data_IF_815361336543
#
_entry.id   IF_815361336543
#
_cell.length_a   1.000
_cell.length_b   1.000
_cell.length_c   1.000
_cell.angle_alpha   90.00
_cell.angle_beta   90.00
_cell.angle_gamma   90.00
#
_symmetry.space_group_name_H-M   'P 1'
#
loop_
_entity.id
_entity.type
_entity.pdbx_description
1 polymer ?
#
# COMPACT_ATOMS: atom_id res chain seq x y z
N UNK A 1 -43.40 18.64 36.70
CA UNK A 1 -43.67 19.71 35.61
C UNK A 1 -42.67 18.05 34.34
N UNK A 2 -43.39 18.03 33.19
CA UNK A 2 -43.99 16.88 32.62
C UNK A 2 -42.76 16.45 31.73
N UNK A 3 -43.04 15.41 31.05
CA UNK A 3 -42.72 14.42 29.94
C UNK A 3 -41.78 15.73 29.12
N UNK A 4 -40.72 15.41 27.76
CA UNK A 4 -41.78 13.99 27.60
C UNK A 4 -40.30 13.33 25.96
N UNK A 5 -40.73 12.63 25.42
CA UNK A 5 -39.61 12.08 24.30
C UNK A 5 -38.80 11.04 24.14
N UNK A 6 -39.36 10.05 23.79
CA UNK A 6 -38.72 8.61 23.35
C UNK A 6 -38.70 8.22 21.98
N UNK A 7 -37.79 7.82 21.46
CA UNK A 7 -37.09 7.25 19.93
C UNK A 7 -36.31 6.00 19.86
N UNK A 8 -37.20 5.28 19.10
CA UNK A 8 -36.73 4.27 18.60
C UNK A 8 -36.13 4.56 17.30
N UNK A 9 -35.35 3.74 16.82
CA UNK A 9 -34.93 3.91 14.97
C UNK A 9 -34.18 2.26 14.89
N UNK A 10 -34.73 1.43 14.01
CA UNK A 10 -34.45 -0.08 13.49
C UNK A 10 -34.60 0.03 12.03
N UNK A 11 -33.51 -0.52 11.22
CA UNK A 11 -32.60 -1.20 9.94
C UNK A 11 -32.30 -1.98 10.13
N UNK A 12 -31.47 -3.00 9.91
CA UNK A 12 -32.47 -3.89 8.39
C UNK A 12 -32.03 -3.27 7.17
N UNK A 13 -31.09 -5.03 6.30
CA UNK A 13 -30.64 -5.03 5.62
C UNK A 13 -29.18 -4.43 4.35
N UNK A 14 -28.83 -5.44 3.54
CA UNK A 14 -29.44 -6.40 3.08
C UNK A 14 -28.07 -7.65 2.80
N UNK A 15 -27.70 -8.60 3.05
CA UNK A 15 -27.26 -10.11 1.87
C UNK A 15 -27.18 -10.53 0.57
N UNK A 16 -26.70 -10.39 0.23
CA UNK A 16 -26.74 -11.20 -1.29
C UNK A 16 -25.83 -10.66 -2.40
N UNK A 17 -24.90 -11.40 -2.93
CA UNK A 17 -24.88 -11.75 -4.17
C UNK A 17 -24.36 -12.83 -4.45
N UNK A 18 -23.70 -13.84 -5.87
CA UNK A 18 -24.33 -15.06 -5.56
C UNK A 18 -23.05 -15.71 -6.62
N UNK A 19 -22.79 -16.95 -5.94
CA UNK A 19 -21.72 -17.81 -6.80
C UNK A 19 -21.72 -17.29 -8.36
N UNK A 20 -20.91 -18.24 -9.27
CA UNK A 20 -20.62 -18.56 -10.14
C UNK A 20 -19.66 -19.83 -9.94
N UNK A 21 -19.56 -20.92 -10.38
CA UNK A 21 -18.51 -21.65 -10.88
C UNK A 21 -18.26 -22.42 -12.40
N UNK A 22 -17.50 -22.66 -13.00
CA UNK A 22 -17.51 -24.03 -13.84
C UNK A 22 -15.93 -24.08 -14.17
N UNK A 23 -15.28 -25.48 -14.35
CA UNK A 23 -14.35 -25.84 -14.63
C UNK A 23 -13.35 -25.71 -16.28
N UNK A 24 -11.76 -25.99 -16.29
CA UNK A 24 -11.44 -25.67 -17.37
C UNK A 24 -9.76 -26.06 -17.52
N UNK A 25 -9.33 -26.60 -17.10
CA UNK A 25 -7.76 -27.72 -17.72
C UNK A 25 -6.72 -27.25 -17.79
N UNK A 26 -5.40 -27.72 -17.40
CA UNK A 26 -3.89 -26.99 -17.40
C UNK A 26 -3.36 -28.10 -16.55
N UNK A 27 -2.83 -29.33 -17.02
CA UNK A 27 -1.60 -30.55 -16.81
C UNK A 27 -0.35 -30.23 -18.19
N UNK A 28 0.63 -29.71 -17.27
CA UNK A 28 1.22 -31.75 -17.18
C UNK A 28 2.24 -31.82 -16.19
N UNK A 29 2.65 -32.95 -15.96
CA UNK A 29 4.26 -33.39 -15.63
C UNK A 29 5.27 -32.79 -15.23
N UNK A 30 6.38 -33.94 -14.45
CA UNK A 30 6.59 -35.05 -14.30
C UNK A 30 7.20 -35.66 -12.96
N UNK A 31 7.16 -37.03 -12.79
CA UNK A 31 7.70 -37.25 -11.67
C UNK A 31 8.87 -37.74 -12.24
N UNK A 32 9.67 -38.15 -11.09
CA UNK A 32 11.07 -38.98 -11.50
C UNK A 32 11.46 -39.46 -9.59
N UNK A 33 12.44 -40.48 -9.48
CA UNK A 33 12.33 -41.62 -9.87
C UNK A 33 12.34 -42.79 -8.53
N UNK A 34 11.74 -44.01 -8.23
CA UNK A 34 12.05 -45.08 -7.76
C UNK A 34 13.12 -45.60 -8.68
N UNK A 35 13.48 -47.20 -8.32
CA UNK A 35 13.48 -47.66 -6.89
C UNK A 35 14.86 -48.91 -6.23
N UNK A 36 14.63 -49.52 -5.41
CA UNK A 36 14.39 -50.74 -4.53
C UNK A 36 16.29 -50.67 -4.26
N UNK A 37 16.71 -51.93 -3.37
CA UNK A 37 16.70 -53.09 -2.88
C UNK A 37 16.41 -53.50 -1.56
N UNK A 38 15.30 -53.77 -0.76
CA UNK A 38 15.24 -55.36 -0.97
C UNK A 38 16.26 -56.35 -0.05
N UNK A 39 16.04 -57.28 0.91
CA UNK A 39 14.86 -58.08 0.67
C UNK A 39 14.86 -59.35 1.99
N UNK A 40 13.71 -59.89 2.70
CA UNK A 40 12.29 -59.49 2.80
C UNK A 40 11.81 -60.70 4.18
N UNK A 41 11.15 -60.71 4.52
CA UNK A 41 10.44 -61.70 5.71
C UNK A 41 8.63 -61.23 6.35
N UNK A 42 8.02 -62.33 6.53
CA UNK A 42 6.30 -62.37 6.57
C UNK A 42 5.84 -63.27 7.64
N UNK A 43 5.02 -62.95 8.74
CA UNK A 43 3.77 -63.57 8.81
C UNK A 43 2.48 -62.84 9.14
N UNK A 44 1.14 -63.56 8.47
CA UNK A 44 -0.23 -62.87 8.65
C UNK A 44 -0.65 -63.30 10.19
N UNK A 45 -1.52 -62.47 10.76
CA UNK A 45 -3.14 -62.83 11.01
C UNK A 45 -3.40 -63.10 12.44
N UNK A 46 -4.77 -62.48 12.80
CA UNK A 46 -5.90 -63.48 13.51
C UNK A 46 -6.17 -63.87 14.96
N UNK A 47 -7.88 -63.53 14.70
CA UNK A 47 -8.35 -64.04 15.95
C UNK A 47 -8.74 -63.53 17.17
N UNK A 48 -9.16 -62.74 17.54
CA UNK A 48 -10.38 -62.62 18.35
C UNK A 48 -10.33 -63.53 19.85
N UNK A 49 -11.81 -63.19 20.21
CA UNK A 49 -12.52 -63.96 21.42
C UNK A 49 -12.78 -64.07 22.70
N UNK A 50 -13.26 -63.63 23.48
CA UNK A 50 -13.88 -63.53 24.97
C UNK A 50 -13.07 -64.49 25.91
N UNK A 51 -12.60 -64.05 26.71
CA UNK A 51 -12.43 -64.86 28.12
C UNK A 51 -13.93 -65.40 28.82
N UNK A 52 -13.72 -66.45 29.62
CA UNK A 52 -14.35 -67.20 31.09
C UNK A 52 -13.82 -67.09 32.38
N UNK A 53 -14.21 -66.55 33.71
CA UNK A 53 -14.54 -67.73 34.24
C UNK A 53 -14.70 -68.60 34.79
N UNK A 54 -13.80 -69.93 35.83
CA UNK A 54 -14.26 -71.16 36.30
C UNK A 54 -13.45 -71.89 36.96
N UNK A 55 -13.41 -72.33 37.68
CA UNK A 55 -12.66 -73.21 38.88
C UNK A 55 -13.26 -74.90 38.73
N UNK A 56 -12.10 -75.80 38.89
CA UNK A 56 -12.29 -76.70 39.43
C UNK A 56 -11.33 -77.65 39.38
N UNK A 57 -10.49 -77.77 40.67
CA UNK A 57 -10.08 -79.39 40.87
C UNK A 57 -9.52 -80.03 39.94
N UNK A 58 -7.93 -81.04 40.34
CA UNK A 58 -7.55 -82.03 40.60
C UNK A 58 -7.26 -82.53 38.99
N UNK A 59 -6.05 -83.43 38.80
CA UNK A 59 -4.91 -84.26 39.92
C UNK A 59 -3.48 -84.24 39.42
N UNK A 60 -2.34 -84.73 40.15
CA UNK A 60 -1.49 -85.88 39.85
C UNK A 60 -0.37 -85.03 39.90
N UNK A 61 0.36 -84.63 40.36
CA UNK A 61 1.60 -85.37 40.48
C UNK A 61 2.35 -85.87 42.06
N UNK A 62 2.96 -86.75 42.50
CA UNK A 62 3.00 -87.73 43.20
C UNK A 62 4.59 -87.68 44.16
N UNK A 63 5.22 -86.81 44.88
CA UNK A 63 6.32 -87.20 45.26
C UNK A 63 6.59 -86.93 46.61
N UNK A 64 6.45 -88.18 47.86
CA UNK A 64 7.07 -88.10 48.81
C UNK A 64 6.78 -86.65 50.38
N UNK A 65 5.66 -87.46 50.52
CA UNK A 65 6.39 -86.72 52.14
C UNK A 65 7.55 -87.35 53.25
N UNK A 66 8.59 -86.14 52.48
CA UNK A 66 9.85 -86.78 54.00
C UNK A 66 9.33 -85.62 54.77
N UNK A 67 9.92 -85.51 56.15
CA UNK A 67 9.73 -84.84 57.25
C UNK A 67 10.62 -84.04 57.58
N UNK A 68 10.51 -82.47 57.39
CA UNK A 68 10.63 -81.82 58.78
C UNK A 68 10.25 -82.05 59.79
N UNK A 69 10.99 -82.80 60.81
CA UNK A 69 11.43 -82.95 62.10
C UNK A 69 11.59 -81.61 62.63
N UNK A 70 10.78 -81.42 63.56
CA UNK A 70 10.53 -80.35 64.71
C UNK A 70 11.94 -79.82 64.67
N UNK A 71 13.18 -79.34 64.23
CA UNK A 71 14.70 -78.84 64.58
C UNK A 71 13.86 -77.92 65.26
N UNK A 72 14.09 -77.71 66.78
CA UNK A 72 13.79 -76.51 67.27
C UNK A 72 14.93 -75.79 66.95
N UNK A 73 15.52 -75.12 66.06
CA UNK A 73 16.02 -74.07 65.99
C UNK A 73 16.52 -73.03 67.60
N UNK A 74 17.41 -72.69 67.64
CA UNK A 74 17.72 -71.98 69.20
C UNK A 74 17.15 -70.72 68.72
N UNK A 75 16.05 -70.49 69.83
CA UNK A 75 14.90 -69.27 70.08
C UNK A 75 16.26 -67.80 69.68
N UNK A 76 17.67 -68.19 69.49
CA UNK A 76 19.07 -67.28 69.42
C UNK A 76 18.91 -67.22 67.80
N UNK A 77 18.47 -68.48 67.31
CA UNK A 77 19.07 -68.76 65.41
C UNK A 77 17.63 -68.56 65.15
N UNK A 78 16.76 -68.53 65.74
CA UNK A 78 15.39 -68.19 64.82
C UNK A 78 15.60 -66.18 64.71
N UNK A 79 15.84 -65.46 66.15
CA UNK A 79 15.84 -64.23 66.35
C UNK A 79 16.93 -64.03 65.14
N UNK A 80 18.27 -64.28 64.47
CA UNK A 80 19.41 -64.29 63.64
C UNK A 80 18.60 -64.02 62.24
N UNK A 81 17.85 -65.31 62.24
CA UNK A 81 16.96 -64.79 60.74
C UNK A 81 15.67 -64.09 60.61
N UNK A 82 15.22 -63.90 61.60
CA UNK A 82 14.38 -62.24 61.61
C UNK A 82 15.09 -61.45 61.30
N UNK A 83 16.44 -60.96 62.01
CA UNK A 83 17.46 -59.61 61.75
C UNK A 83 17.51 -59.90 60.47
N UNK A 84 17.91 -60.83 59.79
CA UNK A 84 18.77 -61.03 58.32
C UNK A 84 17.20 -60.71 57.59
N UNK A 85 16.01 -60.96 57.97
CA UNK A 85 14.79 -60.69 56.86
C UNK A 85 14.25 -59.00 57.19
N UNK A 86 14.90 -58.56 58.61
CA UNK A 86 15.07 -57.33 58.58
C UNK A 86 15.95 -55.91 57.35
N UNK A 87 16.94 -56.67 58.29
CA UNK A 87 18.50 -55.98 57.28
C UNK A 87 17.96 -56.20 55.97
N UNK A 88 17.24 -56.97 54.96
CA UNK A 88 17.11 -57.43 53.76
C UNK A 88 16.23 -56.62 53.46
N UNK A 89 14.58 -56.55 53.97
CA UNK A 89 13.98 -55.58 53.93
C UNK A 89 13.93 -53.93 53.99
N UNK A 90 15.42 -53.37 54.94
CA UNK A 90 15.61 -52.22 54.91
C UNK A 90 16.85 -52.29 53.77
N UNK A 91 17.34 -52.77 53.36
CA UNK A 91 18.10 -52.97 52.59
C UNK A 91 16.87 -52.85 50.99
N UNK A 92 16.12 -53.69 50.66
CA UNK A 92 15.20 -54.01 49.59
C UNK A 92 14.10 -52.33 49.50
N UNK A 93 13.94 -51.93 50.70
CA UNK A 93 13.01 -50.32 50.80
C UNK A 93 14.46 -49.25 50.26
N UNK A 94 15.45 -49.24 50.94
CA UNK A 94 16.46 -48.08 50.62
C UNK A 94 16.35 -48.24 49.10
N UNK A 95 17.18 -49.20 48.64
CA UNK A 95 17.17 -49.68 47.07
C UNK A 95 16.25 -49.01 46.42
N UNK A 96 14.80 -49.52 46.69
CA UNK A 96 13.72 -48.92 46.38
C UNK A 96 13.66 -46.91 46.20
N UNK A 97 14.19 -46.59 47.16
CA UNK A 97 13.81 -45.09 47.59
C UNK A 97 14.64 -44.48 46.85
N UNK A 98 16.71 -44.76 46.90
CA UNK A 98 17.15 -44.40 45.48
C UNK A 98 16.98 -44.62 44.23
N UNK A 99 16.34 -45.71 44.11
CA UNK A 99 15.82 -46.25 42.46
C UNK A 99 14.46 -44.88 42.01
N UNK A 100 14.17 -44.56 43.04
CA UNK A 100 12.73 -43.22 43.26
C UNK A 100 13.46 -41.93 42.95
N UNK A 101 14.19 -41.72 43.82
CA UNK A 101 14.78 -40.33 43.68
C UNK A 101 16.14 -40.17 42.56
N UNK A 102 16.33 -40.97 41.70
CA UNK A 102 17.27 -41.36 40.70
C UNK A 102 16.30 -40.39 39.74
N UNK A 103 15.31 -41.21 39.34
CA UNK A 103 13.90 -41.22 38.00
C UNK A 103 13.29 -40.00 39.16
N UNK A 104 13.15 -39.40 39.58
CA UNK A 104 12.67 -38.01 40.15
C UNK A 104 13.84 -36.89 39.30
N UNK A 105 15.15 -37.24 39.83
CA UNK A 105 15.84 -36.30 38.82
C UNK A 105 16.35 -35.86 37.77
N UNK A 106 16.10 -37.32 36.95
CA UNK A 106 15.83 -37.63 35.61
C UNK A 106 15.16 -37.04 34.75
N UNK A 107 13.61 -37.32 36.02
CA UNK A 107 11.87 -35.95 35.01
C UNK A 107 12.33 -35.20 35.33
N UNK A 108 13.09 -34.63 36.45
CA UNK A 108 13.03 -33.18 36.82
C UNK A 108 14.11 -32.56 35.79
N UNK A 109 14.90 -32.90 35.35
CA UNK A 109 16.23 -32.32 34.14
C UNK A 109 15.61 -32.06 33.02
N UNK A 110 14.49 -33.99 32.43
CA UNK A 110 14.30 -33.61 31.37
C UNK A 110 12.83 -32.20 31.13
N UNK A 111 12.17 -32.40 32.71
CA UNK A 111 10.85 -31.03 32.38
C UNK A 111 11.57 -30.27 32.16
N UNK A 112 12.26 -29.66 33.06
CA UNK A 112 13.30 -28.04 33.27
C UNK A 112 13.92 -28.04 31.98
N UNK A 113 14.37 -29.01 31.20
CA UNK A 113 14.87 -28.90 29.75
C UNK A 113 14.10 -28.59 28.85
N UNK A 114 12.73 -29.53 28.65
CA UNK A 114 11.25 -29.46 27.89
C UNK A 114 11.17 -27.90 27.79
N UNK A 115 10.51 -27.21 29.48
CA UNK A 115 10.03 -25.67 29.74
C UNK A 115 10.99 -25.09 29.29
N UNK A 116 12.26 -24.90 29.65
CA UNK A 116 13.23 -23.80 28.82
C UNK A 116 13.56 -23.83 27.55
N UNK A 117 13.63 -25.33 26.71
CA UNK A 117 13.61 -24.82 25.31
C UNK A 117 12.22 -24.47 24.98
N UNK A 118 11.46 -24.78 25.36
CA UNK A 118 9.81 -24.54 25.10
C UNK A 118 10.07 -22.70 24.86
N UNK A 119 10.66 -22.32 26.07
CA UNK A 119 10.23 -20.76 26.20
C UNK A 119 11.48 -19.82 25.37
N UNK A 120 12.74 -20.76 25.26
CA UNK A 120 13.56 -19.83 24.51
C UNK A 120 13.08 -20.46 22.77
N UNK A 121 12.26 -20.87 22.09
CA UNK A 121 11.98 -20.69 20.88
C UNK A 121 10.73 -20.21 20.60
N UNK A 122 10.16 -19.75 21.75
CA UNK A 122 9.28 -18.13 21.77
C UNK A 122 9.97 -17.34 21.57
N UNK A 123 11.07 -17.03 22.16
CA UNK A 123 12.06 -16.08 22.66
C UNK A 123 12.06 -15.36 21.11
N UNK A 124 12.75 -16.42 20.87
CA UNK A 124 13.70 -16.57 19.61
C UNK A 124 12.52 -16.11 18.56
N UNK A 125 11.22 -16.68 18.18
CA UNK A 125 10.53 -16.12 16.98
C UNK A 125 9.69 -15.25 17.77
N UNK A 126 9.97 -14.71 18.62
CA UNK A 126 9.49 -13.24 18.88
C UNK A 126 10.53 -12.11 18.73
N UNK A 127 11.52 -12.20 19.02
CA UNK A 127 12.54 -11.14 18.59
C UNK A 127 12.90 -11.32 16.75
N UNK A 128 12.73 -12.46 15.81
CA UNK A 128 12.73 -12.81 14.33
C UNK A 128 11.91 -11.88 13.98
N UNK A 129 10.42 -11.56 14.75
CA UNK A 129 9.50 -10.97 14.11
C UNK A 129 9.56 -9.45 14.38
N UNK A 130 10.35 -9.26 15.36
CA UNK A 130 10.79 -7.57 15.83
C UNK A 130 11.78 -7.22 14.49
N UNK A 131 12.55 -8.07 14.30
CA UNK A 131 13.72 -7.84 13.59
C UNK A 131 13.86 -7.28 12.34
N UNK A 132 12.58 -8.44 11.93
CA UNK A 132 12.00 -8.24 10.49
C UNK A 132 11.27 -6.89 10.05
N UNK A 133 10.21 -6.99 11.20
CA UNK A 133 9.66 -5.05 11.65
C UNK A 133 10.46 -4.26 11.30
N UNK A 134 11.74 -4.53 12.02
CA UNK A 134 12.64 -3.05 12.23
C UNK A 134 12.87 -2.89 11.16
N UNK A 135 13.65 -4.08 10.11
CA UNK A 135 14.06 -4.25 8.88
C UNK A 135 13.19 -3.63 8.39
N UNK A 136 11.88 -3.79 7.69
CA UNK A 136 10.94 -3.25 7.04
C UNK A 136 10.44 -1.65 7.28
N UNK A 137 10.41 -1.20 8.74
CA UNK A 137 10.02 0.05 9.04
C UNK A 137 11.86 0.68 8.48
N UNK A 138 12.78 0.76 8.44
CA UNK A 138 14.23 0.68 7.98
C UNK A 138 13.79 1.00 6.57
N UNK A 139 13.50 0.25 5.55
CA UNK A 139 13.49 0.45 4.25
C UNK A 139 12.06 1.44 3.79
N UNK A 140 10.87 1.42 4.82
CA UNK A 140 10.10 2.17 4.15
C UNK A 140 10.49 3.73 4.62
N UNK A 141 11.46 3.76 5.71
CA UNK A 141 11.69 5.23 6.26
C UNK A 141 12.84 5.47 5.25
N UNK A 142 14.02 4.79 4.46
CA UNK A 142 14.80 5.43 3.40
C UNK A 142 13.97 6.00 2.71
N UNK A 143 12.76 4.36 1.60
CA UNK A 143 12.42 5.23 0.61
C UNK A 143 11.36 6.39 0.66
N UNK A 144 10.48 6.58 1.90
CA UNK A 144 10.15 7.81 2.01
C UNK A 144 10.84 8.93 2.34
N UNK A 145 12.17 9.05 2.83
CA UNK A 145 13.38 10.36 2.40
C UNK A 145 13.87 10.30 1.45
N UNK A 146 14.21 9.29 0.29
CA UNK A 146 14.33 9.34 -1.15
C UNK A 146 13.54 9.77 -1.81
N UNK A 147 12.20 9.60 -1.43
CA UNK A 147 10.86 10.18 -2.17
C UNK A 147 10.43 11.72 -1.93
N UNK A 148 10.91 12.21 -0.26
CA UNK A 148 11.17 13.65 0.26
C UNK A 148 12.02 14.53 -0.68
N UNK A 149 13.16 13.64 -0.98
CA UNK A 149 14.25 14.42 -1.66
C UNK A 149 13.85 14.95 -2.86
N UNK A 150 13.38 13.76 -3.84
CA UNK A 150 13.01 13.84 -5.34
C UNK A 150 12.00 14.57 -5.29
N UNK A 151 11.03 14.98 -4.15
CA UNK A 151 9.60 15.88 -4.23
C UNK A 151 10.25 17.43 -3.81
N UNK A 152 11.35 17.74 -3.58
CA UNK A 152 12.07 18.94 -3.03
C UNK A 152 12.79 19.66 -4.40
N UNK A 153 13.75 18.44 -5.25
CA UNK A 153 13.83 18.81 -6.58
C UNK A 153 13.74 19.56 -7.45
N UNK A 154 11.83 18.68 -7.77
CA UNK A 154 10.95 18.69 -8.15
C UNK A 154 10.22 20.15 -7.92
N UNK A 155 10.24 19.80 -6.76
CA UNK A 155 9.37 21.45 -6.30
C UNK A 155 10.12 23.19 -7.38
N UNK A 156 11.46 23.01 -6.17
CA UNK A 156 12.49 23.87 -6.85
C UNK A 156 12.50 24.03 -8.17
N UNK A 157 12.46 22.92 -9.06
CA UNK A 157 12.84 23.39 -10.45
C UNK A 157 11.50 24.27 -11.15
N UNK A 158 10.17 23.67 -10.18
CA UNK A 158 8.60 23.87 -10.79
C UNK A 158 8.40 25.61 -10.19
N UNK A 159 9.23 26.29 -8.99
CA UNK A 159 9.32 27.24 -8.53
C UNK A 159 10.39 27.97 -9.72
N UNK A 160 11.76 27.82 -9.57
CA UNK A 160 12.30 28.57 -10.54
C UNK A 160 11.43 28.61 -12.21
N UNK A 161 10.88 28.04 -12.97
CA UNK A 161 9.69 27.98 -14.12
C UNK A 161 8.98 28.95 -13.53
N UNK A 162 8.06 29.03 -12.85
CA UNK A 162 7.24 29.82 -11.83
C UNK A 162 7.74 31.10 -12.09
N UNK A 163 9.08 31.40 -11.04
CA UNK A 163 9.89 32.92 -11.28
C UNK A 163 10.28 33.23 -12.72
N UNK A 164 10.41 32.10 -13.53
CA UNK A 164 10.72 33.12 -14.62
C UNK A 164 9.39 33.52 -15.48
N UNK A 165 8.31 32.79 -15.22
CA UNK A 165 7.18 33.47 -15.85
C UNK A 165 6.34 34.35 -15.39
N UNK A 166 6.90 34.44 -13.98
CA UNK A 166 6.99 36.02 -13.15
C UNK A 166 7.59 37.05 -13.78
N UNK A 167 8.90 36.70 -14.69
CA UNK A 167 9.89 37.84 -14.88
C UNK A 167 9.50 38.16 -15.85
N UNK A 168 8.54 36.80 -17.19
CA UNK A 168 8.17 37.05 -18.14
C UNK A 168 6.93 38.08 -18.37
N UNK A 169 6.36 37.72 -17.17
CA UNK A 169 5.12 38.81 -17.25
C UNK A 169 5.44 40.83 -16.89
N UNK A 170 6.61 40.39 -15.98
CA UNK A 170 7.07 42.01 -15.30
C UNK A 170 7.95 42.33 -16.92
N UNK A 171 7.97 42.03 -17.93
CA UNK A 171 8.85 42.32 -19.28
C UNK A 171 7.78 42.68 -20.34
N UNK A 172 6.19 42.09 -20.06
CA UNK A 172 5.42 42.53 -21.14
C UNK A 172 4.82 43.89 -20.41
N UNK A 173 4.86 43.80 -18.91
CA UNK A 173 4.50 45.00 -18.60
C UNK A 173 4.99 46.03 -18.59
N UNK A 174 6.58 46.23 -19.15
CA UNK A 174 7.50 47.43 -19.83
C UNK A 174 7.13 47.21 -21.30
N UNK A 175 6.46 46.47 -21.83
CA UNK A 175 6.24 46.67 -23.37
C UNK A 175 4.92 47.41 -23.86
N UNK A 176 4.41 47.55 -22.80
CA UNK A 176 2.66 48.18 -22.90
C UNK A 176 3.15 49.72 -22.43
N UNK A 177 4.11 50.00 -21.68
CA UNK A 177 4.71 51.26 -21.75
C UNK A 177 4.65 52.08 -22.96
N UNK A 178 5.37 51.35 -23.54
CA UNK A 178 5.93 51.93 -25.07
C UNK A 178 4.71 51.93 -26.54
N UNK A 179 3.79 53.26 -25.93
CA UNK A 179 2.46 53.40 -26.66
C UNK A 179 2.84 53.14 -27.62
N UNK A 180 3.49 53.21 -28.80
CA UNK A 180 3.83 53.06 -30.37
C UNK A 180 3.61 51.37 -30.49
N UNK A 181 4.53 50.65 -30.07
CA UNK A 181 4.73 49.48 -30.02
C UNK A 181 3.50 48.37 -29.60
N UNK A 182 2.87 48.91 -28.49
CA UNK A 182 1.43 48.52 -27.42
C UNK A 182 0.45 49.42 -28.80
N UNK A 183 0.52 49.90 -29.10
CA UNK A 183 -0.49 50.29 -30.69
C UNK A 183 -0.86 49.28 -31.72
N UNK A 184 0.19 49.09 -32.33
CA UNK A 184 0.53 48.12 -33.08
C UNK A 184 0.23 46.52 -32.87
N UNK A 185 0.72 46.52 -31.88
CA UNK A 185 -0.13 44.93 -31.35
C UNK A 185 -1.49 44.77 -30.93
N UNK A 186 -2.08 45.94 -30.16
CA UNK A 186 -3.90 45.91 -29.88
C UNK A 186 -4.07 45.54 -31.70
N UNK A 187 -4.08 46.58 -32.57
CA UNK A 187 -4.32 46.78 -33.67
C UNK A 187 -4.22 44.92 -34.20
N UNK A 188 -3.43 44.11 -34.12
CA UNK A 188 -2.74 42.60 -34.64
C UNK A 188 -4.00 41.68 -33.54
N UNK A 189 -4.14 42.23 -32.04
CA UNK A 189 -5.02 41.30 -30.93
C UNK A 189 -6.69 41.31 -31.55
N UNK A 190 -6.55 42.57 -32.03
CA UNK A 190 -8.44 42.60 -32.50
C UNK A 190 -8.50 41.94 -33.77
N UNK A 191 -7.30 41.94 -34.32
CA UNK A 191 -7.79 41.70 -36.01
C UNK A 191 -7.89 40.01 -35.78
N UNK A 192 -6.97 39.20 -34.93
CA UNK A 192 -6.80 38.15 -34.62
C UNK A 192 -8.33 37.78 -33.50
N UNK A 193 -8.45 38.91 -33.16
CA UNK A 193 -9.77 38.10 -32.02
C UNK A 193 -11.28 37.89 -33.13
N UNK A 194 -11.33 38.93 -33.96
CA UNK A 194 -12.35 39.15 -34.71
C UNK A 194 -12.59 37.99 -35.86
N UNK A 195 -11.36 37.69 -36.40
CA UNK A 195 -10.98 36.47 -37.08
C UNK A 195 -11.46 34.83 -36.51
N UNK A 196 -11.26 34.95 -35.27
CA UNK A 196 -11.49 33.73 -34.44
C UNK A 196 -12.93 33.87 -34.00
N UNK A 197 -13.54 34.73 -33.55
CA UNK A 197 -15.31 34.67 -33.46
C UNK A 197 -16.18 34.42 -34.95
N UNK A 198 -15.37 35.78 -36.25
CA UNK A 198 -16.74 35.36 -37.26
C UNK A 198 -18.13 35.97 -37.64
N UNK A 199 -18.69 36.11 -35.98
CA UNK A 199 -19.35 36.81 -35.89
C UNK A 199 -19.88 38.09 -36.56
N UNK A 200 -21.51 38.69 -36.87
CA UNK A 200 -21.68 39.85 -37.11
C UNK A 200 -21.92 40.87 -36.41
N UNK A 201 -22.08 40.98 -35.09
CA UNK A 201 -21.51 42.00 -33.95
C UNK A 201 -20.58 41.39 -33.16
N UNK A 202 -19.68 42.06 -32.38
CA UNK A 202 -18.65 41.68 -31.53
C UNK A 202 -18.74 42.78 -30.40
N UNK A 203 -18.79 42.44 -29.19
CA UNK A 203 -18.52 43.09 -28.02
C UNK A 203 -16.87 43.26 -27.54
N UNK A 204 -16.57 44.37 -27.10
CA UNK A 204 -15.13 44.49 -26.45
C UNK A 204 -14.98 45.19 -25.37
N UNK A 205 -14.04 44.01 -24.47
CA UNK A 205 -13.89 44.35 -23.40
C UNK A 205 -11.96 45.13 -23.42
N UNK A 206 -12.03 45.54 -22.53
CA UNK A 206 -10.50 46.54 -22.32
C UNK A 206 -10.09 47.08 -21.21
N UNK A 207 -8.97 47.86 -20.51
CA UNK A 207 -8.28 48.43 -19.39
C UNK A 207 -9.52 50.03 -19.56
N UNK A 208 -9.58 50.40 -18.45
CA UNK A 208 -9.99 51.81 -18.82
C UNK A 208 -9.15 52.51 -19.64
N UNK A 209 -7.81 52.25 -19.49
CA UNK A 209 -6.59 53.31 -19.62
C UNK A 209 -6.46 52.63 -20.77
N UNK A 210 -6.68 51.75 -22.08
CA UNK A 210 -6.33 51.65 -23.46
C UNK A 210 -7.70 52.08 -24.12
N UNK A 211 -8.77 52.46 -23.67
CA UNK A 211 -9.79 53.00 -24.31
C UNK A 211 -9.39 53.60 -26.15
N UNK A 212 -8.63 54.86 -25.20
CA UNK A 212 -8.17 55.74 -26.96
C UNK A 212 -7.77 54.57 -27.69
N UNK A 213 -6.48 53.94 -27.44
CA UNK A 213 -5.89 52.82 -28.24
C UNK A 213 -6.50 52.32 -29.18
N UNK A 214 -7.54 51.41 -28.12
CA UNK A 214 -8.52 50.72 -28.52
C UNK A 214 -9.75 51.10 -29.43
N UNK A 215 -10.14 52.16 -29.26
CA UNK A 215 -10.97 52.99 -30.05
C UNK A 215 -10.16 53.21 -31.73
N UNK A 216 -9.00 53.55 -31.73
CA UNK A 216 -8.19 53.79 -33.19
C UNK A 216 -8.30 52.47 -33.62
N UNK A 217 -7.50 51.43 -33.11
CA UNK A 217 -7.21 50.29 -33.28
C UNK A 217 -8.74 49.30 -34.04
N UNK A 218 -9.96 49.30 -33.45
CA UNK A 218 -11.07 49.14 -34.01
C UNK A 218 -11.35 49.52 -35.48
N UNK A 219 -10.91 51.06 -35.78
CA UNK A 219 -11.54 51.84 -36.89
C UNK A 219 -10.54 51.15 -38.28
N UNK A 220 -9.18 50.69 -37.89
CA UNK A 220 -8.28 49.68 -38.55
C UNK A 220 -8.97 48.80 -38.99
N UNK A 221 -9.16 48.21 -38.03
CA UNK A 221 -9.69 47.05 -38.00
C UNK A 221 -10.79 46.41 -38.87
N UNK A 222 -11.77 47.10 -39.12
CA UNK A 222 -13.11 46.85 -39.55
C UNK A 222 -13.00 46.92 -41.16
N UNK A 223 -11.67 47.59 -41.91
CA UNK A 223 -11.73 47.13 -43.28
C UNK A 223 -10.93 46.33 -44.06
N UNK A 224 -10.09 45.81 -42.99
CA UNK A 224 -9.24 44.71 -43.44
C UNK A 224 -9.90 43.83 -43.15
N UNK A 225 -10.88 43.50 -42.08
CA UNK A 225 -11.57 41.93 -41.67
C UNK A 225 -13.33 42.29 -42.99
N UNK A 226 -13.43 43.02 -43.02
CA UNK A 226 -14.48 43.31 -44.05
C UNK A 226 -14.05 42.87 -45.62
N UNK A 227 -12.85 43.05 -46.00
CA UNK A 227 -11.74 43.12 -47.25
C UNK A 227 -11.81 41.47 -47.32
N UNK A 228 -11.38 40.76 -46.08
CA UNK A 228 -10.88 39.35 -46.11
C UNK A 228 -12.16 38.55 -45.97
N UNK A 229 -13.50 38.56 -45.24
CA UNK A 229 -14.38 37.80 -45.02
C UNK A 229 -15.83 38.05 -45.72
N UNK A 230 -15.63 39.20 -46.03
CA UNK A 230 -17.03 39.57 -47.37
C UNK A 230 -17.94 40.11 -46.81
N UNK A 231 -17.60 39.76 -44.72
CA UNK A 231 -18.84 40.02 -44.12
C UNK A 231 -19.19 41.41 -43.40
N UNK A 232 -19.98 41.76 -42.89
CA UNK A 232 -20.71 42.99 -42.94
C UNK A 232 -19.89 42.64 -40.67
N UNK A 233 -19.39 43.73 -40.25
CA UNK A 233 -19.20 43.48 -38.88
C UNK A 233 -19.49 45.41 -38.04
N UNK A 234 -20.28 44.49 -36.94
CA UNK A 234 -20.49 45.79 -36.38
C UNK A 234 -19.64 45.54 -34.99
N UNK A 235 -19.37 46.91 -34.32
CA UNK A 235 -18.13 46.51 -33.20
C UNK A 235 -18.33 47.26 -32.25
N UNK A 236 -18.93 46.75 -31.00
CA UNK A 236 -19.07 47.98 -29.93
C UNK A 236 -18.18 47.46 -28.90
N UNK A 237 -18.16 48.58 -28.01
CA UNK A 237 -17.11 48.65 -26.89
C UNK A 237 -17.86 48.47 -25.74
N UNK A 238 -17.65 47.53 -24.37
CA UNK A 238 -18.40 47.29 -23.26
C UNK A 238 -17.57 48.93 -22.26
N UNK A 239 -18.57 49.75 -22.41
CA UNK A 239 -18.11 51.00 -21.12
C UNK A 239 -18.25 51.26 -19.81
N UNK A 240 -19.19 49.60 -19.46
CA UNK A 240 -19.35 49.39 -18.75
C UNK A 240 -18.70 47.87 -18.02
N UNK A 241 -18.44 46.91 -18.15
CA UNK A 241 -17.54 46.10 -18.30
C UNK A 241 -16.31 46.15 -18.65
N UNK A 242 -15.21 46.84 -17.91
CA UNK A 242 -13.98 47.08 -17.90
C UNK A 242 -13.08 46.00 -17.57
N UNK A 243 -11.71 45.49 -18.25
CA UNK A 243 -11.00 44.58 -17.28
C UNK A 243 -10.09 44.77 -16.32
N UNK A 244 -9.45 43.95 -15.07
CA UNK A 244 -9.07 44.16 -13.78
C UNK A 244 -7.90 45.34 -14.04
N UNK A 245 -7.70 45.94 -13.41
CA UNK A 245 -6.53 47.22 -12.90
C UNK A 245 -5.50 46.15 -13.30
N UNK A 246 -5.12 45.21 -12.50
CA UNK A 246 -4.27 44.04 -12.74
C UNK A 246 -3.51 43.61 -13.70
N UNK A 247 -4.70 43.37 -15.02
CA UNK A 247 -4.26 42.80 -16.26
C UNK A 247 -3.17 44.02 -16.93
N UNK A 248 -1.96 43.58 -17.20
CA UNK A 248 -0.88 44.50 -17.88
C UNK A 248 -1.53 44.97 -19.14
N UNK A 249 -2.03 44.30 -20.09
CA UNK A 249 -3.07 44.48 -20.97
C UNK A 249 -3.64 43.86 -22.37
N UNK A 250 -3.74 44.33 -23.18
CA UNK A 250 -5.02 43.13 -24.24
C UNK A 250 -5.98 43.99 -24.46
N UNK A 251 -6.99 42.56 -24.83
CA UNK A 251 -8.48 42.50 -24.42
C UNK A 251 -9.28 41.35 -25.13
N UNK A 252 -10.78 41.13 -24.18
CA UNK A 252 -11.17 39.73 -24.41
C UNK A 252 -12.94 40.67 -25.20
N UNK A 253 -12.62 39.71 -26.18
CA UNK A 253 -13.87 39.99 -27.38
C UNK A 253 -15.18 38.64 -26.87
N UNK A 254 -16.27 39.27 -26.79
CA UNK A 254 -17.61 38.33 -26.64
C UNK A 254 -18.34 38.61 -28.24
N UNK A 255 -19.16 37.89 -28.33
CA UNK A 255 -20.54 37.37 -29.00
C UNK A 255 -21.75 38.38 -28.81
N UNK A 256 -22.27 39.31 -29.39
CA UNK A 256 -23.70 39.89 -28.33
C UNK A 256 -24.01 39.32 -27.80
N UNK A 257 -24.87 37.46 -27.55
CA UNK A 257 -25.07 36.70 -26.99
C UNK A 257 -24.22 36.82 -25.49
N UNK A 258 -23.17 37.46 -25.35
CA UNK A 258 -22.21 36.83 -24.43
C UNK A 258 -21.15 35.50 -23.95
N UNK A 259 -22.43 34.41 -24.52
CA UNK A 259 -21.67 32.89 -24.58
C UNK A 259 -20.85 32.58 -24.80
N UNK A 260 -19.87 33.16 -26.04
CA UNK A 260 -18.96 32.80 -26.63
C UNK A 260 -18.00 33.90 -26.01
N UNK A 261 -16.78 34.13 -25.64
CA UNK A 261 -15.33 34.76 -25.06
C UNK A 261 -14.01 34.43 -25.77
N UNK A 262 -13.33 35.04 -26.58
CA UNK A 262 -12.17 35.17 -26.82
C UNK A 262 -11.55 36.14 -25.67
N UNK A 263 -10.67 35.44 -24.69
CA UNK A 263 -9.73 36.02 -24.38
C UNK A 263 -8.33 36.16 -24.69
N UNK A 264 -8.11 37.60 -25.58
CA UNK A 264 -6.66 37.59 -26.00
C UNK A 264 -5.85 38.58 -25.30
N UNK A 265 -5.79 38.86 -23.95
CA UNK A 265 -4.86 39.47 -23.05
C UNK A 265 -3.50 38.60 -22.88
N UNK A 266 -2.48 39.78 -22.77
CA UNK A 266 -1.30 39.91 -22.80
C UNK A 266 -0.80 37.97 -21.96
N UNK A 267 -1.42 37.85 -20.81
CA UNK A 267 -1.15 36.89 -19.68
C UNK A 267 -1.89 35.91 -20.28
N UNK A 268 -3.22 35.56 -21.38
CA UNK A 268 -3.65 34.28 -21.69
C UNK A 268 -2.85 33.97 -22.84
N UNK A 269 -1.93 34.76 -23.33
CA UNK A 269 -1.25 34.37 -24.65
C UNK A 269 0.08 33.80 -24.33
N UNK A 270 0.47 34.41 -23.21
CA UNK A 270 2.01 34.22 -22.42
C UNK A 270 1.85 32.68 -21.76
N UNK A 271 0.49 32.44 -20.93
CA UNK A 271 0.34 31.46 -20.53
C UNK A 271 0.00 30.25 -21.45
N UNK A 272 -0.37 30.40 -22.33
CA UNK A 272 -0.71 29.71 -23.61
C UNK A 272 0.61 28.95 -24.60
N UNK A 273 1.54 30.24 -24.92
CA UNK A 273 2.44 29.83 -25.31
C UNK A 273 3.42 28.99 -24.60
N UNK A 274 3.65 29.42 -23.06
CA UNK A 274 4.33 28.99 -22.28
C UNK A 274 3.91 27.37 -21.92
N UNK A 275 2.70 26.86 -21.82
CA UNK A 275 2.35 25.43 -21.89
C UNK A 275 2.76 24.81 -23.47
N UNK A 276 2.55 25.21 -24.53
CA UNK A 276 3.21 24.63 -26.04
C UNK A 276 4.92 24.79 -25.71
N UNK A 277 5.69 25.57 -25.04
CA UNK A 277 7.08 25.44 -24.90
C UNK A 277 7.90 25.06 -23.43
N UNK A 278 6.80 24.80 -22.84
CA UNK A 278 7.41 23.74 -21.56
C UNK A 278 8.51 22.62 -21.98
N UNK A 279 8.34 22.30 -22.87
CA UNK A 279 9.52 20.93 -23.38
C UNK A 279 10.58 21.73 -23.66
N UNK A 280 10.58 22.96 -24.39
CA UNK A 280 11.77 23.40 -24.59
C UNK A 280 12.40 24.07 -24.04
N UNK A 281 11.36 24.84 -22.55
CA UNK A 281 12.10 25.76 -21.49
C UNK A 281 12.83 24.53 -21.10
N UNK A 282 12.27 23.32 -20.17
CA UNK A 282 12.74 22.41 -19.96
C UNK A 282 14.31 22.00 -20.49
N UNK A 283 14.75 21.66 -21.71
CA UNK A 283 15.58 21.59 -22.27
C UNK A 283 16.39 22.93 -22.00
N UNK A 284 16.19 23.80 -22.35
CA UNK A 284 16.97 25.01 -22.55
C UNK A 284 17.47 25.48 -20.53
N UNK A 285 16.91 24.91 -20.15
CA UNK A 285 17.30 25.31 -18.76
C UNK A 285 17.97 24.21 -17.63
N UNK A 286 17.85 23.02 -17.69
CA UNK A 286 17.59 21.85 -17.32
C UNK A 286 18.73 20.73 -18.51
N UNK A 287 19.01 21.25 -19.35
CA UNK A 287 19.18 20.10 -20.80
C UNK A 287 18.42 18.96 -20.87
N UNK A 288 19.00 18.33 -22.18
CA UNK A 288 18.60 17.45 -23.02
C UNK A 288 18.07 16.06 -21.88
N UNK A 289 17.26 14.87 -22.16
CA UNK A 289 17.49 13.88 -21.53
C UNK A 289 18.60 12.97 -21.91
N UNK A 290 19.30 12.39 -21.33
CA UNK A 290 20.61 11.60 -22.15
C UNK A 290 19.73 10.37 -22.75
N UNK A 291 19.23 9.78 -22.21
CA UNK A 291 18.24 8.19 -22.29
C UNK A 291 17.25 8.91 -23.58
N UNK A 292 16.82 9.89 -23.92
CA UNK A 292 16.15 9.95 -24.93
C UNK A 292 17.14 10.00 -26.63
N UNK A 293 17.02 8.44 -26.91
CA UNK A 293 17.23 8.70 -28.38
C UNK A 293 16.86 9.02 -29.33
N UNK A 294 14.91 9.04 -29.15
CA UNK A 294 14.31 9.17 -30.70
C UNK A 294 13.12 10.22 -30.41
N UNK A 295 12.88 10.93 -31.43
CA UNK A 295 12.49 12.22 -31.32
C UNK A 295 11.51 12.17 -32.43
N UNK A 296 10.68 11.51 -32.64
CA UNK A 296 9.51 10.77 -33.21
C UNK A 296 8.42 10.47 -32.26
#
# INVERSE_FOLDING_TARGET
MEEEGGGQLTSRGVTSWRLQTISGLGFPKELSCDPEVGVSGAQSADLCIRGSCWCWLLLCCRSDLDKPGAMALSDADVQKQIKHMMAFIEQEANEKAEEIDAKAEEEFNIEKGRLVQTQRLKIMEYYEKKEKQIEQQKKIQMSNLMNQARLKVLKARDDLISELLTEAKQRLARVVKDSARYQALLDGLILQGLYQLLELKVVIRCRKQDLPMVKSAVQKSIPIYKAATKKTLEVVIDENGYLAPEVSGGIELYNADGKIKVANTLESRLDLIAQQMMPDIRVALFGANPNRKFLD
#
